data_IF_631662928609
#
_entry.id   IF_631662928609
#
_cell.length_a   1.000
_cell.length_b   1.000
_cell.length_c   1.000
_cell.angle_alpha   90.00
_cell.angle_beta   90.00
_cell.angle_gamma   90.00
#
_symmetry.space_group_name_H-M   'P 1'
#
loop_
_entity.id
_entity.type
_entity.pdbx_description
1 polymer ?
#
# COMPACT_ATOMS: atom_id res chain seq x y z
N UNK A 1 14.03 -46.12 -49.13
CA UNK A 1 13.45 -45.03 -49.21
C UNK A 1 11.89 -45.22 -48.34
N UNK A 2 11.83 -45.01 -47.17
CA UNK A 2 10.28 -45.76 -46.70
C UNK A 2 9.14 -44.20 -47.15
N UNK A 3 8.20 -45.10 -48.00
CA UNK A 3 7.48 -43.93 -48.40
C UNK A 3 6.19 -43.49 -47.10
N UNK A 4 5.47 -42.41 -46.93
CA UNK A 4 5.07 -41.11 -46.31
C UNK A 4 4.13 -41.99 -45.89
N UNK A 5 3.65 -42.73 -44.48
CA UNK A 5 2.30 -43.15 -43.69
C UNK A 5 1.02 -42.60 -44.45
N UNK A 6 0.31 -43.64 -45.12
CA UNK A 6 -0.64 -42.99 -46.16
C UNK A 6 -2.00 -43.85 -44.75
N UNK A 7 -1.67 -43.49 -43.79
CA UNK A 7 -3.40 -43.67 -42.97
C UNK A 7 -3.82 -41.81 -42.33
N UNK A 8 -4.60 -41.92 -42.95
CA UNK A 8 -5.50 -40.85 -42.50
C UNK A 8 -5.28 -40.49 -40.48
N UNK A 9 -5.05 -39.95 -39.95
CA UNK A 9 -4.62 -39.54 -38.81
C UNK A 9 -6.20 -38.63 -38.92
N UNK A 10 -6.86 -39.65 -37.55
CA UNK A 10 -8.11 -38.99 -37.16
C UNK A 10 -8.27 -37.35 -36.49
N UNK A 11 -7.01 -37.02 -36.07
CA UNK A 11 -6.54 -35.57 -35.49
C UNK A 11 -5.93 -34.73 -36.54
N UNK A 12 -5.91 -35.69 -37.94
CA UNK A 12 -5.13 -34.49 -39.14
C UNK A 12 -5.69 -34.58 -40.47
N UNK A 13 -7.33 -35.34 -40.54
CA UNK A 13 -7.66 -35.41 -42.07
C UNK A 13 -8.18 -34.14 -42.00
N UNK A 14 -7.51 -34.13 -43.05
CA UNK A 14 -8.26 -32.70 -43.95
C UNK A 14 -9.94 -32.73 -44.83
N UNK A 15 -10.65 -33.97 -45.15
CA UNK A 15 -11.78 -34.34 -45.43
C UNK A 15 -12.52 -33.43 -44.71
N UNK A 16 -12.38 -33.19 -43.26
CA UNK A 16 -13.22 -32.92 -42.34
C UNK A 16 -13.54 -31.05 -42.43
N UNK A 17 -12.67 -30.04 -42.74
CA UNK A 17 -12.77 -28.65 -43.34
C UNK A 17 -13.21 -28.99 -44.28
N UNK A 18 -14.47 -27.84 -44.03
CA UNK A 18 -15.09 -26.94 -45.29
C UNK A 18 -14.43 -26.22 -46.41
N UNK A 19 -13.43 -26.10 -46.19
CA UNK A 19 -12.73 -25.81 -47.33
C UNK A 19 -11.05 -25.23 -46.78
N UNK A 20 -10.57 -25.30 -47.73
CA UNK A 20 -8.85 -24.80 -47.33
C UNK A 20 -8.59 -24.20 -45.90
N UNK A 21 -9.85 -23.14 -45.58
CA UNK A 21 -9.50 -22.18 -44.60
C UNK A 21 -10.59 -23.05 -43.22
N UNK A 22 -10.92 -24.18 -43.82
CA UNK A 22 -11.85 -24.51 -42.61
C UNK A 22 -11.47 -24.79 -41.06
N UNK A 23 -11.91 -24.30 -40.12
CA UNK A 23 -12.10 -24.85 -38.88
C UNK A 23 -12.62 -26.33 -38.16
N UNK A 24 -11.98 -26.73 -37.61
CA UNK A 24 -12.76 -28.19 -37.35
C UNK A 24 -14.23 -27.74 -36.53
N UNK A 25 -15.21 -28.37 -36.82
CA UNK A 25 -16.47 -27.53 -35.85
C UNK A 25 -16.54 -29.46 -35.42
N UNK A 26 -16.62 -28.29 -33.91
CA UNK A 26 -16.96 -29.75 -32.82
C UNK A 26 -18.11 -30.20 -32.35
N UNK A 27 -18.45 -31.33 -33.68
CA UNK A 27 -18.94 -32.17 -32.64
C UNK A 27 -18.39 -32.55 -31.05
N UNK A 28 -19.34 -32.55 -29.97
CA UNK A 28 -19.24 -32.83 -28.64
C UNK A 28 -17.84 -33.63 -28.11
N UNK A 29 -17.43 -34.35 -28.77
CA UNK A 29 -15.79 -34.52 -28.22
C UNK A 29 -14.58 -34.43 -28.47
N UNK A 30 -14.49 -32.96 -29.45
CA UNK A 30 -13.66 -32.22 -30.15
C UNK A 30 -13.18 -31.10 -29.48
N UNK A 31 -13.55 -30.93 -28.54
CA UNK A 31 -13.67 -29.20 -27.91
C UNK A 31 -12.58 -28.87 -27.04
N UNK A 32 -11.22 -29.46 -27.43
CA UNK A 32 -10.08 -30.09 -26.58
C UNK A 32 -9.14 -29.17 -27.30
N UNK A 33 -9.08 -29.12 -28.47
CA UNK A 33 -8.15 -27.84 -29.04
C UNK A 33 -8.16 -26.53 -29.86
N UNK A 34 -7.12 -25.84 -29.43
CA UNK A 34 -7.18 -24.35 -29.91
C UNK A 34 -5.99 -24.42 -31.08
N UNK A 35 -6.37 -24.16 -32.55
CA UNK A 35 -5.65 -24.03 -33.30
C UNK A 35 -4.34 -23.34 -33.30
N UNK A 36 -3.40 -23.60 -33.49
CA UNK A 36 -1.94 -22.92 -33.17
C UNK A 36 -1.64 -21.76 -34.20
N UNK A 37 -1.42 -20.31 -33.34
CA UNK A 37 -1.82 -19.20 -34.30
C UNK A 37 -3.34 -18.23 -34.19
N UNK A 38 -4.53 -19.23 -34.03
CA UNK A 38 -5.66 -18.74 -34.23
C UNK A 38 -5.98 -18.29 -33.11
N UNK A 39 -7.32 -17.11 -33.09
CA UNK A 39 -7.69 -16.76 -32.06
C UNK A 39 -9.22 -17.79 -31.06
N UNK A 40 -9.24 -18.03 -29.99
CA UNK A 40 -10.26 -19.02 -29.40
C UNK A 40 -10.93 -17.98 -27.96
N UNK A 41 -12.16 -18.49 -27.64
CA UNK A 41 -13.05 -17.92 -26.95
C UNK A 41 -13.40 -18.97 -26.09
N UNK A 42 -12.77 -18.80 -24.45
CA UNK A 42 -13.14 -19.94 -23.82
C UNK A 42 -14.47 -19.71 -22.33
N UNK A 43 -15.33 -20.37 -22.12
CA UNK A 43 -16.29 -20.10 -20.77
C UNK A 43 -15.58 -19.92 -20.16
N UNK A 44 -14.28 -21.28 -19.86
CA UNK A 44 -13.58 -21.01 -18.43
C UNK A 44 -12.49 -21.50 -18.79
N UNK A 45 -11.14 -20.64 -18.25
CA UNK A 45 -10.07 -21.52 -18.06
C UNK A 45 -9.58 -21.19 -16.88
N UNK A 46 -8.61 -22.55 -16.54
CA UNK A 46 -8.05 -22.92 -15.44
C UNK A 46 -6.48 -23.00 -15.75
N UNK A 47 -5.77 -22.13 -15.23
CA UNK A 47 -4.18 -22.41 -15.45
C UNK A 47 -3.80 -22.39 -13.95
N UNK A 48 -3.07 -23.78 -13.81
CA UNK A 48 -1.95 -24.09 -13.07
C UNK A 48 -0.64 -23.46 -12.67
N UNK A 49 -0.07 -22.51 -13.97
CA UNK A 49 1.16 -22.13 -13.86
C UNK A 49 0.57 -20.78 -13.86
N UNK A 50 1.92 -20.14 -15.17
CA UNK A 50 1.81 -18.80 -15.30
C UNK A 50 0.85 -18.14 -16.59
N UNK A 51 0.81 -17.60 -16.70
CA UNK A 51 -0.20 -16.81 -18.02
C UNK A 51 0.53 -15.68 -18.57
N UNK A 52 1.50 -16.09 -19.45
CA UNK A 52 2.23 -15.16 -20.17
C UNK A 52 1.26 -14.76 -21.38
N UNK A 53 1.03 -13.30 -21.22
CA UNK A 53 0.18 -12.58 -22.32
C UNK A 53 0.81 -11.37 -22.67
N UNK A 54 0.56 -10.58 -23.81
CA UNK A 54 0.49 -9.59 -24.02
C UNK A 54 -0.08 -8.65 -23.01
N UNK A 55 -1.27 -8.69 -22.98
CA UNK A 55 -2.67 -8.06 -22.16
C UNK A 55 -3.39 -8.77 -21.30
N UNK A 56 -3.89 -8.90 -20.55
CA UNK A 56 -4.89 -9.17 -19.27
C UNK A 56 -6.17 -8.34 -19.30
N UNK A 57 -7.18 -8.78 -19.67
CA UNK A 57 -8.36 -7.73 -19.52
C UNK A 57 -9.39 -8.52 -18.90
N UNK A 58 -10.12 -7.93 -17.84
CA UNK A 58 -11.37 -8.13 -16.79
C UNK A 58 -12.13 -7.55 -17.30
N UNK A 59 -13.36 -7.97 -17.29
CA UNK A 59 -14.66 -7.40 -17.80
C UNK A 59 -14.48 -6.55 -18.75
N UNK A 60 -13.78 -6.59 -19.60
CA UNK A 60 -13.77 -5.38 -20.85
C UNK A 60 -12.41 -4.14 -20.74
N UNK A 61 -12.18 -4.15 -19.39
CA UNK A 61 -10.87 -3.23 -19.00
C UNK A 61 -9.39 -3.77 -19.20
N UNK A 62 -8.63 -3.55 -19.67
CA UNK A 62 -7.16 -3.79 -19.65
C UNK A 62 -6.78 -3.70 -17.80
N UNK A 63 -5.79 -4.70 -17.70
CA UNK A 63 -5.33 -4.47 -16.69
C UNK A 63 -4.03 -3.90 -16.67
N UNK A 64 -3.69 -2.94 -16.28
CA UNK A 64 -2.80 -1.97 -16.38
C UNK A 64 -1.60 -2.36 -14.95
N UNK A 65 -0.02 -3.16 -15.09
CA UNK A 65 0.62 -3.63 -14.25
C UNK A 65 1.94 -2.55 -14.08
N UNK A 66 1.67 -1.44 -14.62
CA UNK A 66 2.81 -0.66 -14.58
C UNK A 66 2.95 -0.30 -12.83
N UNK A 67 1.69 -0.04 -12.03
CA UNK A 67 1.91 0.09 -10.70
C UNK A 67 2.38 -1.03 -9.97
N UNK A 68 2.38 -2.23 -10.63
CA UNK A 68 2.87 -3.33 -9.52
C UNK A 68 4.49 -3.30 -9.60
N UNK A 69 5.28 -2.59 -9.56
CA UNK A 69 6.32 -2.29 -9.32
C UNK A 69 6.65 -1.28 -7.69
N UNK A 70 5.83 -0.63 -7.96
CA UNK A 70 5.05 -0.01 -6.33
C UNK A 70 4.87 -0.88 -5.17
N UNK A 71 4.07 -1.73 -5.59
CA UNK A 71 3.45 -2.75 -4.87
C UNK A 71 3.97 -3.98 -4.03
N UNK A 72 4.78 -4.67 -5.06
CA UNK A 72 5.79 -5.41 -5.42
C UNK A 72 6.61 -5.40 -3.98
N UNK A 73 6.81 -7.09 -2.94
CA UNK A 73 8.04 -6.79 -2.20
C UNK A 73 7.91 -5.54 -0.64
N UNK A 74 6.35 -5.01 -1.10
CA UNK A 74 6.11 -4.39 0.46
C UNK A 74 5.75 -4.91 1.45
N UNK A 75 6.05 -4.57 3.04
CA UNK A 75 6.06 -5.08 4.06
C UNK A 75 4.70 -4.01 4.49
N UNK A 76 3.56 -4.59 4.84
CA UNK A 76 2.56 -3.58 5.79
C UNK A 76 3.27 -3.34 6.94
N UNK A 77 3.50 -1.83 6.87
CA UNK A 77 3.64 -0.91 8.35
C UNK A 77 5.33 -0.61 8.15
N UNK A 78 5.73 -0.36 7.08
CA UNK A 78 6.95 -0.13 6.88
C UNK A 78 7.32 0.21 5.46
N UNK A 79 7.76 1.96 5.67
CA UNK A 79 7.92 2.29 4.67
C UNK A 79 9.19 2.07 4.08
N UNK A 80 9.38 1.25 2.22
CA UNK A 80 10.40 1.49 1.80
C UNK A 80 10.50 2.35 0.49
N UNK A 81 11.75 2.45 0.52
CA UNK A 81 11.93 3.80 -1.23
C UNK A 81 11.19 3.28 -2.30
N UNK A 82 10.95 4.01 -2.75
CA UNK A 82 10.32 3.95 -4.08
C UNK A 82 9.21 2.93 -4.53
N UNK A 83 8.57 2.74 -3.20
CA UNK A 83 6.98 1.74 -2.79
C UNK A 83 5.96 2.71 -2.51
N UNK A 84 4.86 1.96 -2.76
CA UNK A 84 3.77 2.63 -2.39
C UNK A 84 3.99 2.12 -0.50
N UNK A 85 3.03 3.38 0.44
CA UNK A 85 3.00 3.01 1.51
C UNK A 85 1.60 2.07 2.03
N UNK A 86 2.06 0.71 2.45
CA UNK A 86 0.89 0.32 2.95
C UNK A 86 0.99 0.35 4.33
N UNK A 87 -0.74 -0.02 5.23
CA UNK A 87 -0.91 0.13 6.36
C UNK A 87 -0.60 -1.37 6.84
N UNK A 88 -0.05 -0.97 8.36
CA UNK A 88 -0.37 -2.34 8.63
C UNK A 88 -1.71 -3.32 8.74
N UNK A 89 -2.17 -4.12 9.51
CA UNK A 89 -3.53 -4.80 10.33
C UNK A 89 -4.37 -3.23 11.55
N UNK A 90 -3.66 -2.89 11.53
CA UNK A 90 -3.63 -1.89 12.86
C UNK A 90 -4.14 -0.49 12.35
N UNK A 91 -3.75 0.18 11.17
CA UNK A 91 -3.46 0.95 10.14
C UNK A 91 -2.07 1.86 10.66
N UNK A 92 -1.38 1.22 11.72
CA UNK A 92 0.02 1.72 11.29
C UNK A 92 1.07 2.13 10.27
N UNK A 93 2.18 2.53 10.68
CA UNK A 93 3.64 2.82 9.65
C UNK A 93 5.02 3.29 10.55
N UNK A 94 5.52 3.14 10.25
CA UNK A 94 6.82 3.39 10.52
C UNK A 94 7.95 3.81 9.36
N UNK A 95 8.92 4.47 9.33
CA UNK A 95 10.24 4.36 8.72
C UNK A 95 10.12 5.85 7.84
N UNK A 96 9.56 6.54 7.59
CA UNK A 96 9.38 7.70 6.95
C UNK A 96 10.17 8.49 7.28
N UNK A 97 11.45 8.81 5.94
CA UNK A 97 12.14 9.55 6.74
C UNK A 97 12.08 11.02 6.29
N UNK A 98 11.29 11.74 5.66
CA UNK A 98 10.56 13.40 6.35
C UNK A 98 8.66 13.16 5.48
N UNK A 99 8.34 13.97 6.24
CA UNK A 99 6.51 14.29 6.00
C UNK A 99 6.41 15.40 5.76
N UNK A 100 6.06 15.76 4.64
CA UNK A 100 5.29 17.31 4.43
C UNK A 100 3.80 16.72 4.38
N UNK A 101 2.86 17.33 5.09
CA UNK A 101 1.63 17.69 4.86
C UNK A 101 1.00 18.70 4.89
N UNK A 102 0.01 19.25 4.13
CA UNK A 102 -0.97 20.60 4.25
C UNK A 102 -1.20 20.78 5.76
N UNK A 103 -2.00 19.60 6.54
CA UNK A 103 -2.41 19.42 7.71
C UNK A 103 -1.97 17.80 8.47
N UNK A 104 -1.87 18.35 9.90
CA UNK A 104 -1.98 16.96 10.47
C UNK A 104 -2.55 16.85 11.23
N UNK A 105 -3.78 15.93 11.32
CA UNK A 105 -4.31 15.85 12.69
C UNK A 105 -4.03 14.48 13.39
N UNK A 106 -4.25 14.62 14.97
CA UNK A 106 -3.80 13.74 15.62
C UNK A 106 -2.99 14.23 16.63
N UNK A 107 -2.10 12.95 18.20
CA UNK A 107 -1.67 13.12 18.87
C UNK A 107 0.17 12.82 18.65
N UNK A 108 0.66 13.87 18.93
CA UNK A 108 2.13 13.61 18.54
C UNK A 108 2.62 13.04 20.04
N UNK A 109 3.05 11.67 20.40
CA UNK A 109 3.25 10.78 21.21
C UNK A 109 4.67 10.77 21.72
N UNK A 110 5.64 11.86 21.26
CA UNK A 110 6.94 12.07 21.47
C UNK A 110 7.33 13.00 22.14
N UNK A 111 7.69 12.49 23.28
CA UNK A 111 7.79 13.61 25.22
C UNK A 111 8.42 14.48 24.52
N UNK A 112 9.49 14.34 24.28
CA UNK A 112 10.58 15.26 23.84
C UNK A 112 10.65 16.06 22.33
N UNK A 113 9.78 17.42 22.47
CA UNK A 113 9.66 17.91 20.81
C UNK A 113 10.64 19.19 20.37
N UNK A 114 12.06 19.14 20.39
CA UNK A 114 13.09 20.35 20.72
C UNK A 114 12.56 20.78 19.23
N UNK A 115 12.40 20.35 17.81
CA UNK A 115 12.62 21.00 16.99
C UNK A 115 10.75 22.61 16.40
N UNK A 116 9.76 21.62 17.95
CA UNK A 116 8.85 22.69 17.22
C UNK A 116 9.49 24.07 17.99
N UNK A 117 9.70 25.21 17.41
CA UNK A 117 10.09 26.34 17.04
C UNK A 117 8.90 27.82 17.05
N UNK A 118 7.65 26.95 16.36
CA UNK A 118 6.33 27.70 16.63
C UNK A 118 5.18 26.99 16.59
N UNK A 119 3.92 27.51 17.12
CA UNK A 119 2.56 26.35 17.59
C UNK A 119 1.78 28.21 17.34
N UNK A 120 0.52 27.85 16.90
CA UNK A 120 -0.33 28.76 16.56
C UNK A 120 -1.08 28.67 18.17
N UNK A 121 -2.45 29.64 18.01
CA UNK A 121 -3.31 29.24 19.46
C UNK A 121 -3.51 28.00 20.25
N UNK A 122 -3.17 27.54 21.37
CA UNK A 122 -3.21 26.68 22.24
C UNK A 122 -3.94 26.83 23.65
N UNK A 123 -5.17 26.29 23.61
CA UNK A 123 -6.25 26.25 24.42
C UNK A 123 -6.30 26.26 25.76
N UNK A 124 -5.24 24.80 25.85
CA UNK A 124 -4.66 24.40 27.26
C UNK A 124 -3.35 23.89 27.17
N UNK A 125 -2.52 24.51 28.60
CA UNK A 125 -1.35 23.71 28.26
C UNK A 125 -0.87 23.56 29.62
N UNK A 126 -0.48 22.25 30.21
CA UNK A 126 0.33 21.82 31.08
C UNK A 126 1.75 22.10 31.48
N UNK A 127 2.30 22.68 32.25
CA UNK A 127 3.42 23.31 31.87
C UNK A 127 3.72 22.83 34.10
N UNK A 128 4.33 21.69 34.09
CA UNK A 128 4.67 21.15 35.62
C UNK A 128 5.84 21.52 36.13
N UNK A 129 6.73 21.70 35.02
CA UNK A 129 7.58 22.51 35.72
C UNK A 129 7.90 23.58 35.91
N UNK A 130 7.33 24.67 35.63
CA UNK A 130 7.41 26.06 35.34
C UNK A 130 6.32 26.34 36.59
N UNK A 131 5.38 25.45 36.90
CA UNK A 131 4.41 25.56 37.94
C UNK A 131 4.82 25.57 39.28
N UNK A 132 5.31 24.58 39.10
CA UNK A 132 6.46 24.21 40.40
C UNK A 132 7.32 25.57 41.11
N UNK A 133 8.02 25.68 39.85
CA UNK A 133 9.03 26.58 39.97
C UNK A 133 8.25 28.51 40.77
N UNK A 134 6.99 28.83 39.62
CA UNK A 134 5.78 29.88 40.05
C UNK A 134 5.81 29.99 41.72
N UNK A 135 5.58 28.05 42.11
CA UNK A 135 4.82 28.26 43.25
C UNK A 135 6.01 28.41 44.51
N UNK A 136 6.61 28.20 44.22
CA UNK A 136 8.95 28.27 44.80
C UNK A 136 8.72 29.36 45.12
N UNK A 137 8.67 30.45 43.70
CA UNK A 137 9.11 31.57 44.02
C UNK A 137 8.29 32.65 44.72
N UNK A 138 6.61 32.30 44.26
CA UNK A 138 5.78 33.21 44.91
C UNK A 138 6.37 32.97 46.53
N UNK A 139 5.86 31.89 47.21
CA UNK A 139 6.65 31.35 48.21
C UNK A 139 7.42 31.79 49.25
N UNK A 140 8.88 31.84 48.95
CA UNK A 140 9.74 32.40 48.48
C UNK A 140 9.73 34.39 49.04
N UNK A 141 8.84 34.88 48.12
CA UNK A 141 8.33 36.35 48.27
C UNK A 141 7.63 36.49 49.17
N UNK A 142 6.98 35.81 49.51
CA UNK A 142 5.61 36.15 50.78
C UNK A 142 6.71 35.55 51.80
N UNK A 143 7.20 34.83 52.19
CA UNK A 143 8.33 34.39 53.28
C UNK A 143 9.39 35.65 53.69
N UNK A 144 9.78 36.58 52.50
CA UNK A 144 10.10 37.79 52.54
C UNK A 144 10.12 38.97 52.79
N UNK A 145 8.95 38.92 52.51
CA UNK A 145 7.49 40.54 52.92
C UNK A 145 6.94 40.09 53.93
N UNK A 146 7.05 38.71 54.87
CA UNK A 146 6.59 38.87 56.06
C UNK A 146 8.00 38.91 57.23
N UNK A 147 8.91 38.47 56.73
CA UNK A 147 10.73 39.11 57.83
C UNK A 147 10.66 40.37 57.73
N UNK A 148 10.11 41.09 56.41
CA UNK A 148 10.24 42.27 56.78
C UNK A 148 9.42 43.36 57.13
N UNK A 149 8.64 43.00 57.63
CA UNK A 149 6.89 43.14 58.08
C UNK A 149 7.76 42.96 59.64
N UNK A 150 8.05 42.16 60.27
CA UNK A 150 8.27 41.88 61.31
C UNK A 150 9.83 42.81 62.15
N UNK A 151 10.21 42.76 61.15
CA UNK A 151 11.51 44.07 60.72
C UNK A 151 11.55 45.22 61.58
N UNK A 152 10.17 45.98 60.80
CA UNK A 152 9.11 47.27 60.82
C UNK A 152 8.61 47.69 61.98
N UNK A 153 8.12 46.28 62.70
CA UNK A 153 7.16 46.47 64.26
C UNK A 153 8.68 46.58 65.53
N UNK A 154 9.44 46.19 64.89
CA UNK A 154 10.56 46.38 66.44
C UNK A 154 11.19 47.73 66.34
N UNK A 155 11.23 48.42 65.45
CA UNK A 155 12.08 50.07 64.83
C UNK A 155 11.05 50.95 65.95
#
# INVERSE_FOLDING_TARGET
MSLPPTINSTLFNSSYFNSSDGYITLTTEDQRYLRLGGVGTLSALNVIGNMNCGSLTINGSSLDLSGLGYVSGVTPGAASASKALVLDPSSNFSGINSLSAASITGTIQTAAQPNISSIGSLATLTVNALQNQIRGKFKLQMEQFDADLQLMQYK
#
